data_IF_194733109640
#
_entry.id   IF_194733109640
#
_cell.length_a   1.000
_cell.length_b   1.000
_cell.length_c   1.000
_cell.angle_alpha   90.00
_cell.angle_beta   90.00
_cell.angle_gamma   90.00
#
_symmetry.space_group_name_H-M   'P 1'
#
loop_
_entity.id
_entity.type
_entity.pdbx_description
1 polymer ?
#
# COMPACT_ATOMS: atom_id res chain seq x y z
N UNK A 1 14.08 -8.85 -27.78
CA UNK A 1 14.21 -8.50 -26.22
C UNK A 1 14.81 -7.37 -25.99
N UNK A 2 13.59 -6.97 -25.31
CA UNK A 2 14.44 -5.47 -25.47
C UNK A 2 15.00 -5.33 -24.00
N UNK A 3 16.42 -5.16 -23.99
CA UNK A 3 17.26 -4.82 -22.81
C UNK A 3 16.48 -4.13 -21.77
N UNK A 4 17.17 -4.67 -20.45
CA UNK A 4 16.71 -4.54 -19.19
C UNK A 4 17.38 -2.81 -18.86
N UNK A 5 16.79 -1.73 -19.25
CA UNK A 5 16.64 -0.01 -18.81
C UNK A 5 18.06 -0.01 -17.94
N UNK A 6 18.75 0.59 -19.04
CA UNK A 6 20.66 0.56 -17.69
C UNK A 6 20.65 1.44 -16.39
N UNK A 7 19.37 2.43 -16.94
CA UNK A 7 19.10 2.86 -14.78
C UNK A 7 18.43 1.49 -13.75
N UNK A 8 17.88 0.87 -14.45
CA UNK A 8 17.41 -0.31 -13.29
C UNK A 8 18.58 -1.25 -13.09
N UNK A 9 19.02 -1.31 -14.02
CA UNK A 9 20.47 -2.57 -14.21
C UNK A 9 21.30 -2.09 -13.05
N UNK A 10 21.90 -0.67 -12.80
CA UNK A 10 22.72 0.23 -12.17
C UNK A 10 22.04 0.13 -10.79
N UNK A 11 20.86 0.39 -10.55
CA UNK A 11 19.48 0.20 -9.11
C UNK A 11 20.16 -0.89 -8.73
N UNK A 12 19.84 -2.03 -9.01
CA UNK A 12 19.70 -3.46 -8.52
C UNK A 12 21.13 -4.09 -8.12
N UNK A 13 21.87 -3.91 -8.60
CA UNK A 13 23.54 -4.22 -7.96
C UNK A 13 23.81 -3.78 -6.36
N UNK A 14 22.74 -2.80 -6.20
CA UNK A 14 23.16 -2.14 -4.67
C UNK A 14 22.19 -2.84 -3.76
N UNK A 15 20.66 -3.25 -4.61
CA UNK A 15 19.77 -3.85 -3.31
C UNK A 15 20.17 -4.06 -2.08
N UNK A 16 20.95 -5.28 -2.19
CA UNK A 16 20.78 -6.03 -1.32
C UNK A 16 21.98 -5.29 -0.19
N UNK A 17 22.97 -4.08 0.09
CA UNK A 17 23.41 -3.35 0.86
C UNK A 17 22.57 -2.64 1.58
N UNK A 18 21.61 -2.19 0.78
CA UNK A 18 20.78 -1.02 1.21
C UNK A 18 19.63 -1.60 2.14
N UNK A 19 19.39 -2.94 1.72
CA UNK A 19 18.22 -3.64 2.42
C UNK A 19 19.46 -3.67 4.00
N UNK A 20 21.00 -4.23 3.81
CA UNK A 20 21.33 -4.10 5.44
C UNK A 20 21.60 -2.91 5.92
N UNK A 21 21.90 -1.88 5.33
CA UNK A 21 21.34 -0.37 6.22
C UNK A 21 20.89 -0.47 6.70
N UNK A 22 19.60 -0.48 5.55
CA UNK A 22 17.99 -0.40 6.56
C UNK A 22 17.38 -0.88 7.51
N UNK A 23 17.90 -2.68 7.87
CA UNK A 23 17.90 -3.05 8.58
C UNK A 23 18.31 -2.86 10.21
N UNK A 24 20.11 -2.44 9.65
CA UNK A 24 21.11 -1.96 10.48
C UNK A 24 20.35 -0.44 11.14
N UNK A 25 19.47 0.56 10.34
CA UNK A 25 19.05 1.67 10.96
C UNK A 25 17.48 1.28 11.76
N UNK A 26 17.11 0.31 11.65
CA UNK A 26 16.11 -0.25 12.40
C UNK A 26 16.43 -0.74 13.64
N UNK A 27 17.16 -1.31 13.52
CA UNK A 27 18.02 -2.20 14.33
C UNK A 27 18.43 -0.72 16.08
N UNK A 28 19.04 0.06 15.49
CA UNK A 28 19.52 1.32 15.99
C UNK A 28 18.20 2.29 16.63
N UNK A 29 17.50 1.95 16.04
CA UNK A 29 16.29 2.80 16.37
C UNK A 29 15.17 2.42 17.65
N UNK A 30 15.40 3.65 18.43
CA UNK A 30 14.82 3.77 20.02
C UNK A 30 13.18 3.42 19.76
N UNK A 31 12.59 3.82 18.29
CA UNK A 31 11.56 3.41 18.19
C UNK A 31 10.98 3.11 16.81
N UNK A 32 10.20 1.91 16.29
CA UNK A 32 9.90 1.41 15.01
C UNK A 32 8.59 2.14 14.42
N UNK A 33 7.92 2.79 13.64
CA UNK A 33 6.41 3.40 13.67
C UNK A 33 6.57 2.75 12.52
N UNK A 34 5.24 1.46 12.25
CA UNK A 34 4.16 0.64 11.40
C UNK A 34 3.21 1.32 11.07
N UNK A 35 3.56 2.66 9.65
CA UNK A 35 2.80 3.36 9.19
C UNK A 35 1.70 3.05 7.91
N UNK A 36 0.50 2.64 8.29
CA UNK A 36 -0.15 2.70 7.03
C UNK A 36 -0.12 3.19 6.49
N UNK A 37 0.01 3.50 4.79
CA UNK A 37 -0.05 4.65 4.30
C UNK A 37 -1.23 4.26 3.12
N UNK A 38 -2.31 5.34 2.56
CA UNK A 38 -2.47 4.85 1.38
C UNK A 38 -2.15 4.78 0.07
N UNK A 39 -2.17 3.92 -0.67
CA UNK A 39 -1.35 3.28 -1.92
C UNK A 39 -1.92 4.70 -2.96
N UNK A 40 -2.87 5.71 -2.39
CA UNK A 40 -3.23 6.84 -4.01
C UNK A 40 -2.58 8.09 -3.14
N UNK A 41 -1.52 7.92 -2.13
CA UNK A 41 -1.78 9.28 -0.91
C UNK A 41 -0.10 9.85 -1.33
N UNK A 42 0.75 9.57 -2.29
CA UNK A 42 1.97 10.54 -1.80
C UNK A 42 2.52 10.62 -0.36
N UNK A 43 2.18 9.55 0.45
CA UNK A 43 2.87 9.20 1.64
C UNK A 43 4.11 9.09 1.80
N UNK A 44 4.87 10.16 1.49
CA UNK A 44 6.58 10.21 2.06
C UNK A 44 6.97 9.91 3.12
N UNK A 45 8.03 8.98 3.87
CA UNK A 45 8.08 9.18 4.92
C UNK A 45 10.09 9.17 4.99
N UNK A 46 10.37 9.46 5.88
CA UNK A 46 11.81 9.63 5.90
C UNK A 46 12.29 8.24 5.84
N UNK A 47 13.38 8.02 4.94
CA UNK A 47 14.38 6.81 4.75
C UNK A 47 15.29 6.37 6.02
N UNK A 48 15.63 7.21 6.80
CA UNK A 48 16.07 6.96 7.61
C UNK A 48 15.57 7.69 9.14
N UNK A 49 16.88 7.42 9.85
CA UNK A 49 15.98 7.64 11.74
C UNK A 49 15.58 9.10 11.57
N UNK A 50 14.67 9.67 12.49
CA UNK A 50 14.53 11.24 12.61
C UNK A 50 14.60 11.32 14.23
N UNK A 51 15.08 12.26 14.65
CA UNK A 51 14.86 12.85 15.71
C UNK A 51 13.77 13.33 16.13
N UNK A 52 12.74 12.47 16.51
CA UNK A 52 11.57 12.81 17.47
C UNK A 52 11.70 13.54 18.96
N UNK A 53 11.31 14.52 19.24
CA UNK A 53 10.83 15.08 20.83
C UNK A 53 9.66 14.31 21.33
N UNK A 54 9.61 13.35 22.29
CA UNK A 54 8.96 12.57 23.37
C UNK A 54 8.26 13.60 24.43
N UNK A 55 6.80 13.84 25.11
CA UNK A 55 6.17 14.20 25.98
C UNK A 55 7.06 14.32 27.26
N UNK A 56 7.97 13.47 27.38
CA UNK A 56 8.49 13.35 28.78
C UNK A 56 10.06 14.43 28.56
N UNK A 57 10.34 14.47 27.92
CA UNK A 57 11.11 15.42 27.26
C UNK A 57 12.33 14.94 26.38
N UNK A 58 12.28 13.49 26.26
CA UNK A 58 13.35 12.63 25.51
C UNK A 58 13.21 12.82 24.46
N UNK A 59 14.60 12.80 23.26
CA UNK A 59 14.43 12.50 22.07
C UNK A 59 14.74 10.70 21.87
N UNK A 60 13.91 10.94 20.81
CA UNK A 60 13.91 9.47 20.26
C UNK A 60 14.29 9.05 19.03
N UNK A 61 15.13 8.13 18.68
CA UNK A 61 15.13 8.00 17.22
C UNK A 61 14.50 7.37 16.63
N UNK A 62 13.64 7.97 15.81
CA UNK A 62 12.34 6.97 14.93
C UNK A 62 12.58 6.79 14.08
N UNK A 63 12.23 5.53 13.31
CA UNK A 63 12.21 4.60 12.06
C UNK A 63 10.70 4.43 12.03
N UNK A 64 10.92 5.04 10.38
CA UNK A 64 9.33 4.92 9.89
C UNK A 64 9.28 3.64 8.94
N UNK A 65 8.45 2.88 9.09
CA UNK A 65 8.23 1.26 8.33
C UNK A 65 6.68 1.58 7.44
N UNK A 66 6.94 2.21 6.29
CA UNK A 66 5.51 2.43 5.71
C UNK A 66 4.61 1.19 5.21
N UNK A 67 3.05 0.89 4.76
CA UNK A 67 2.43 -0.30 4.28
C UNK A 67 1.47 0.17 3.99
N UNK A 68 1.73 0.26 2.27
CA UNK A 68 0.26 0.92 1.45
C UNK A 68 -1.09 -0.25 1.53
N UNK A 69 -1.64 1.07 1.49
CA UNK A 69 -3.32 0.38 1.77
C UNK A 69 -4.42 1.09 0.83
N UNK A 70 -4.87 0.34 0.20
CA UNK A 70 -5.70 1.00 -0.90
C UNK A 70 -7.02 1.84 0.28
N UNK A 71 -6.56 3.34 -0.93
CA UNK A 71 -8.50 4.28 -1.02
C UNK A 71 -8.34 4.37 1.22
N UNK A 72 -7.42 4.40 1.61
CA UNK A 72 -7.62 4.39 3.18
C UNK A 72 -7.81 3.16 3.75
N UNK A 73 -8.10 2.00 3.73
CA UNK A 73 -8.69 1.05 4.21
C UNK A 73 -7.58 0.19 4.83
N UNK A 74 -7.73 -0.37 5.84
CA UNK A 74 -6.85 -1.64 7.15
C UNK A 74 -5.66 -2.23 5.65
N UNK A 75 -4.78 -2.22 6.16
CA UNK A 75 -3.90 -3.68 6.06
C UNK A 75 -4.79 -4.82 6.17
N UNK A 76 -4.40 -6.09 5.19
CA UNK A 76 -4.67 -7.44 5.71
C UNK A 76 -4.10 -7.69 6.68
N UNK A 77 -5.05 -8.33 7.30
CA UNK A 77 -4.36 -9.26 8.90
C UNK A 77 -3.00 -9.61 8.56
N UNK A 78 -2.87 -10.56 7.47
CA UNK A 78 -1.37 -11.80 6.72
C UNK A 78 -0.65 -10.65 6.52
N UNK A 79 -0.88 -9.43 5.88
CA UNK A 79 0.27 -8.40 5.86
C UNK A 79 1.07 -8.05 7.03
N UNK A 80 0.25 -7.19 8.05
CA UNK A 80 0.26 -7.00 9.07
C UNK A 80 1.20 -7.66 9.96
N UNK A 81 0.70 -9.03 9.85
CA UNK A 81 1.70 -10.16 10.73
C UNK A 81 2.70 -10.19 10.26
N UNK A 82 2.50 -10.59 8.70
CA UNK A 82 4.31 -10.47 7.98
C UNK A 82 4.81 -9.73 8.13
N UNK A 83 4.80 -8.81 8.56
CA UNK A 83 5.78 -7.07 9.02
C UNK A 83 6.22 -7.57 10.38
N UNK A 84 5.17 -7.62 10.99
CA UNK A 84 5.52 -7.71 12.48
C UNK A 84 6.77 -9.25 12.71
N UNK A 85 6.29 -10.30 12.23
CA UNK A 85 7.15 -11.23 12.03
C UNK A 85 8.82 -10.91 11.50
N UNK A 86 8.62 -10.09 10.41
CA UNK A 86 9.45 -9.65 9.95
C UNK A 86 10.97 -9.19 11.04
N UNK A 87 10.44 -7.50 11.49
CA UNK A 87 10.48 -6.98 12.52
C UNK A 87 10.95 -7.44 13.74
N UNK A 88 10.44 -8.46 14.02
CA UNK A 88 10.70 -9.61 15.38
C UNK A 88 12.57 -10.33 14.95
N UNK A 89 12.35 -10.93 13.53
CA UNK A 89 13.05 -11.83 13.05
C UNK A 89 14.36 -10.92 13.07
N UNK A 90 14.29 -9.52 12.52
CA UNK A 90 15.53 -8.66 12.73
C UNK A 90 15.88 -8.33 13.82
N UNK A 91 15.05 -8.94 14.87
CA UNK A 91 15.66 -8.31 16.35
C UNK A 91 15.08 -7.03 16.98
N UNK A 92 14.35 -6.56 16.18
CA UNK A 92 13.80 -5.10 16.31
C UNK A 92 12.95 -5.47 18.10
N UNK A 93 13.17 -5.05 18.61
CA UNK A 93 12.71 -5.16 20.22
C UNK A 93 11.59 -4.77 20.16
N UNK A 94 10.42 -5.33 21.19
CA UNK A 94 8.54 -5.94 21.08
C UNK A 94 7.94 -4.55 21.25
N UNK A 95 9.05 -3.72 22.49
CA UNK A 95 8.31 -2.46 22.75
C UNK A 95 8.82 -0.86 22.16
N UNK A 96 9.66 -1.46 21.10
CA UNK A 96 9.82 -0.19 20.18
C UNK A 96 8.55 -0.45 19.01
N UNK A 97 8.06 -1.21 19.00
CA UNK A 97 7.03 -1.35 17.52
C UNK A 97 5.81 -0.41 18.14
N UNK A 98 5.50 0.12 17.05
CA UNK A 98 4.49 1.39 17.27
C UNK A 98 3.78 0.89 15.78
N UNK A 99 2.28 1.94 15.66
CA UNK A 99 1.59 1.98 14.96
C UNK A 99 0.99 2.90 14.39
N UNK A 100 1.35 3.42 13.16
CA UNK A 100 0.77 4.87 12.67
C UNK A 100 -0.61 4.41 11.18
N UNK A 101 -1.38 5.06 11.84
CA UNK A 101 -2.72 4.98 10.79
C UNK A 101 -2.39 6.21 10.18
N UNK A 102 -2.51 6.71 8.57
CA UNK A 102 -2.34 8.16 8.30
C UNK A 102 -3.49 8.36 7.30
N UNK A 103 -4.14 9.60 7.10
CA UNK A 103 -4.96 10.15 6.08
C UNK A 103 -4.04 11.35 5.41
N UNK A 104 -4.10 12.01 4.61
CA UNK A 104 -3.52 12.61 3.68
C UNK A 104 -4.05 13.93 2.79
N UNK A 105 -3.75 14.54 2.62
CA UNK A 105 -4.59 15.49 1.72
C UNK A 105 -3.63 17.19 1.36
N UNK A 106 -4.05 17.98 0.40
CA UNK A 106 -3.01 19.17 -0.16
C UNK A 106 -3.07 19.89 1.83
N UNK A 107 -2.16 21.12 1.44
CA UNK A 107 -2.09 21.98 2.52
C UNK A 107 -3.28 22.66 2.82
N UNK A 108 -4.20 22.83 2.05
CA UNK A 108 -5.59 23.31 1.86
C UNK A 108 -6.78 22.22 3.06
N UNK A 109 -6.61 21.32 2.53
CA UNK A 109 -7.49 20.23 2.80
C UNK A 109 -7.12 19.99 4.33
N UNK A 110 -5.75 19.77 4.53
CA UNK A 110 -5.30 19.29 5.88
C UNK A 110 -5.96 20.65 7.05
N UNK A 111 -5.80 21.78 6.47
CA UNK A 111 -5.88 22.89 7.42
C UNK A 111 -7.15 23.14 7.36
N UNK A 112 -8.72 22.93 6.90
CA UNK A 112 -9.94 22.88 6.35
C UNK A 112 -10.12 21.74 7.58
N UNK A 113 -9.73 20.55 7.39
CA UNK A 113 -9.79 19.24 8.56
C UNK A 113 -9.57 19.56 9.65
N UNK A 114 -8.47 20.13 10.19
CA UNK A 114 -8.09 20.48 11.57
C UNK A 114 -8.60 21.94 11.77
N UNK A 115 -9.22 22.92 10.94
CA UNK A 115 -10.32 23.77 11.46
C UNK A 115 -11.72 23.93 11.84
N UNK A 116 -12.04 22.36 11.20
CA UNK A 116 -13.44 21.89 11.44
C UNK A 116 -14.49 22.63 10.53
N UNK A 117 -13.66 22.81 9.51
CA UNK A 117 -14.34 24.13 8.73
C UNK A 117 -15.36 23.72 7.49
N UNK A 118 -14.44 22.42 6.61
CA UNK A 118 -15.07 21.55 5.88
C UNK A 118 -14.05 20.33 5.94
N UNK A 119 -14.38 19.62 5.03
CA UNK A 119 -13.86 17.91 5.75
C UNK A 119 -13.57 17.71 4.81
N UNK A 120 -12.71 17.79 3.56
CA UNK A 120 -12.11 17.59 2.20
C UNK A 120 -10.91 16.96 2.12
N UNK A 121 -10.67 15.78 2.24
CA UNK A 121 -9.70 15.13 2.23
C UNK A 121 -9.36 14.49 0.76
N UNK A 122 -9.53 14.34 -0.14
CA UNK A 122 -9.88 13.38 -1.28
C UNK A 122 -8.68 12.82 -2.20
N UNK A 123 -8.66 11.50 -1.99
CA UNK A 123 -7.54 10.71 -3.03
C UNK A 123 -8.64 10.76 -3.70
N UNK A 124 -8.20 10.13 -5.97
CA UNK A 124 -8.85 10.10 -6.20
C UNK A 124 -9.75 8.94 -6.47
N UNK A 125 -9.21 7.89 -6.07
CA UNK A 125 -10.04 6.28 -5.90
C UNK A 125 -11.32 6.20 -5.02
N UNK A 126 -11.14 7.06 -3.89
CA UNK A 126 -11.82 7.46 -2.79
C UNK A 126 -13.00 8.69 -3.21
N UNK A 127 -12.91 9.57 -4.36
CA UNK A 127 -13.84 10.14 -4.90
C UNK A 127 -14.67 8.82 -5.68
N UNK A 128 -14.02 8.18 -5.98
CA UNK A 128 -15.03 7.04 -7.07
C UNK A 128 -15.45 6.36 -6.49
N UNK A 129 -15.15 6.03 -5.28
CA UNK A 129 -15.81 4.94 -3.89
C UNK A 129 -16.90 5.89 -3.62
N UNK A 130 -16.67 7.13 -3.27
CA UNK A 130 -17.82 7.89 -2.44
C UNK A 130 -18.99 8.25 -3.96
N UNK A 131 -18.60 8.22 -4.99
CA UNK A 131 -19.53 8.41 -6.17
C UNK A 131 -20.41 7.27 -6.35
N UNK A 132 -19.68 5.66 -6.03
CA UNK A 132 -21.20 4.69 -6.04
C UNK A 132 -21.08 4.33 -4.27
N UNK A 133 -20.97 5.17 -3.83
CA UNK A 133 -20.76 4.56 -2.00
C UNK A 133 -22.50 3.68 -1.96
N UNK A 134 -24.00 3.97 -2.35
CA UNK A 134 -24.86 3.20 -2.39
C UNK A 134 -24.50 1.65 -2.64
N UNK A 135 -23.98 2.00 -4.27
CA UNK A 135 -23.67 0.37 -4.82
C UNK A 135 -22.71 -0.43 -4.17
N UNK A 136 -21.89 0.60 -3.74
CA UNK A 136 -20.61 -0.42 -2.96
C UNK A 136 -20.76 -0.52 -1.36
N UNK A 137 -21.71 -0.51 -0.53
CA UNK A 137 -22.50 -0.55 0.24
C UNK A 137 -23.62 -1.77 0.62
N UNK A 138 -24.26 -1.80 -1.06
CA UNK A 138 -25.20 -2.89 -1.04
C UNK A 138 -24.66 -4.34 -1.32
N UNK A 139 -23.60 -4.01 -2.10
CA UNK A 139 -22.46 -5.23 -2.46
C UNK A 139 -21.98 -5.81 -1.13
N UNK A 140 -21.21 -5.18 -0.05
CA UNK A 140 -20.84 -5.15 1.07
C UNK A 140 -21.46 -5.79 2.04
N UNK A 141 -22.86 -5.36 2.56
CA UNK A 141 -23.69 -6.55 3.12
C UNK A 141 -23.74 -7.37 2.95
N UNK A 142 -24.30 -8.00 1.49
CA UNK A 142 -24.05 -8.96 0.94
C UNK A 142 -22.74 -10.16 1.42
N UNK A 143 -21.71 -9.21 0.53
CA UNK A 143 -20.71 -9.83 0.73
C UNK A 143 -19.69 -10.37 2.18
N UNK A 144 -20.29 -9.27 3.06
CA UNK A 144 -19.92 -9.65 4.44
C UNK A 144 -20.68 -10.71 5.08
N UNK A 145 -21.62 -10.82 5.03
CA UNK A 145 -22.92 -12.14 5.48
C UNK A 145 -22.42 -13.53 5.05
N UNK A 146 -22.08 -13.14 3.56
CA UNK A 146 -21.59 -14.43 2.81
C UNK A 146 -20.05 -14.73 3.18
N UNK A 147 -19.59 -14.15 3.59
CA UNK A 147 -18.20 -14.56 4.14
C UNK A 147 -17.89 -15.27 5.42
N UNK A 148 -19.03 -14.73 6.09
CA UNK A 148 -19.11 -14.96 7.72
C UNK A 148 -19.47 -16.97 7.46
N UNK A 149 -20.20 -17.05 6.36
CA UNK A 149 -20.66 -18.35 6.32
C UNK A 149 -19.75 -19.23 5.56
N UNK A 150 -18.71 -18.97 4.77
CA UNK A 150 -18.19 -19.38 3.61
C UNK A 150 -17.15 -19.80 4.76
N UNK A 151 -16.40 -18.93 5.41
CA UNK A 151 -15.52 -19.05 5.76
C UNK A 151 -15.80 -20.25 7.24
N UNK A 152 -17.29 -20.38 7.83
CA UNK A 152 -17.33 -21.49 8.52
C UNK A 152 -17.45 -22.61 7.50
N UNK A 153 -18.23 -23.31 6.75
CA UNK A 153 -18.04 -23.86 5.63
C UNK A 153 -17.21 -24.69 5.13
N UNK A 154 -15.82 -23.55 4.40
CA UNK A 154 -14.34 -24.21 4.99
C UNK A 154 -13.12 -24.64 5.66
N UNK A 155 -13.90 -24.09 6.87
CA UNK A 155 -12.76 -24.29 8.00
C UNK A 155 -11.52 -23.32 7.74
N UNK A 156 -11.86 -22.32 7.12
CA UNK A 156 -10.65 -21.35 6.66
C UNK A 156 -11.23 -19.85 7.19
N UNK A 157 -10.53 -19.70 8.71
CA UNK A 157 -10.79 -18.15 8.98
C UNK A 157 -10.43 -16.68 8.13
N UNK A 158 -9.35 -17.41 6.99
CA UNK A 158 -8.03 -16.78 5.88
C UNK A 158 -8.79 -16.39 4.95
N UNK A 159 -10.32 -17.18 4.92
CA UNK A 159 -10.74 -17.16 3.32
C UNK A 159 -11.23 -15.74 3.31
N UNK A 160 -10.80 -14.98 2.06
CA UNK A 160 -11.43 -13.54 1.85
C UNK A 160 -11.73 -13.43 0.73
N UNK A 161 -13.42 -12.71 0.12
CA UNK A 161 -13.75 -12.87 -0.69
C UNK A 161 -12.89 -12.07 -2.27
N UNK A 162 -11.98 -11.47 -1.54
CA UNK A 162 -10.93 -10.70 -2.83
C UNK A 162 -9.34 -11.59 -2.94
N UNK A 163 -9.28 -12.58 -2.01
CA UNK A 163 -8.60 -13.66 -2.44
C UNK A 163 -8.56 -14.82 -2.88
N UNK A 164 -10.20 -14.90 -3.32
CA UNK A 164 -10.98 -16.10 -4.61
C UNK A 164 -10.62 -15.75 -5.70
N UNK A 165 -10.44 -16.92 -6.70
CA UNK A 165 -10.85 -16.96 -7.49
C UNK A 165 -12.48 -16.66 -8.05
N UNK A 166 -12.41 -15.32 -9.30
CA UNK A 166 -13.60 -14.81 -9.38
C UNK A 166 -15.31 -15.92 -9.74
N UNK A 167 -14.56 -17.32 -9.89
CA UNK A 167 -15.75 -18.58 -10.60
C UNK A 167 -15.92 -18.67 -9.14
N UNK A 168 -15.05 -18.84 -8.16
CA UNK A 168 -15.52 -19.26 -6.76
C UNK A 168 -16.83 -18.25 -6.32
N UNK A 169 -16.32 -17.03 -6.41
CA UNK A 169 -17.53 -16.02 -5.58
C UNK A 169 -19.20 -16.31 -7.12
N UNK A 170 -18.60 -16.25 -8.23
CA UNK A 170 -19.73 -16.24 -8.68
C UNK A 170 -20.59 -17.85 -8.79
N UNK A 171 -19.99 -18.88 -8.68
CA UNK A 171 -20.46 -20.39 -7.90
C UNK A 171 -21.15 -19.97 -6.94
N UNK A 172 -20.45 -19.68 -5.62
CA UNK A 172 -21.02 -19.69 -3.70
C UNK A 172 -21.73 -18.11 -3.49
N UNK A 173 -21.50 -16.84 -4.38
CA UNK A 173 -22.67 -15.33 -4.30
C UNK A 173 -22.83 -15.49 -5.41
N UNK A 174 -23.39 -15.80 -6.38
CA UNK A 174 -23.74 -14.98 -7.63
C UNK A 174 -24.72 -13.46 -7.69
N UNK A 175 -25.41 -13.09 -6.38
CA UNK A 175 -26.25 -11.94 -6.65
C UNK A 175 -24.97 -11.58 -6.64
N UNK A 176 -23.88 -10.85 -5.69
CA UNK A 176 -22.53 -10.52 -5.27
C UNK A 176 -22.08 -10.08 -6.63
N UNK A 177 -21.38 -11.49 -7.19
CA UNK A 177 -20.88 -11.40 -9.09
C UNK A 177 -21.61 -10.60 -10.07
N UNK A 178 -23.35 -10.48 -9.89
CA UNK A 178 -23.78 -9.72 -10.60
C UNK A 178 -23.99 -7.91 -10.53
N UNK A 179 -23.88 -8.19 -9.39
CA UNK A 179 -23.82 -6.71 -9.11
C UNK A 179 -22.33 -6.05 -9.13
N UNK A 180 -20.83 -6.53 -8.90
CA UNK A 180 -19.85 -6.57 -9.32
C UNK A 180 -19.59 -6.40 -10.94
N UNK A 181 -20.10 -7.47 -11.65
CA UNK A 181 -20.17 -7.39 -13.18
C UNK A 181 -21.36 -5.98 -13.79
N UNK A 182 -22.11 -5.76 -12.95
CA UNK A 182 -23.08 -4.40 -13.69
C UNK A 182 -22.15 -3.28 -12.98
N UNK A 183 -21.68 -3.41 -11.94
CA UNK A 183 -20.48 -1.48 -11.99
C UNK A 183 -19.56 -1.95 -12.59
N UNK A 184 -18.80 -2.74 -13.24
CA UNK A 184 -17.96 -3.28 -13.67
C UNK A 184 -18.07 -2.73 -15.15
N UNK A 185 -19.19 -2.91 -16.02
CA UNK A 185 -19.83 -2.89 -17.25
C UNK A 185 -20.43 -1.30 -17.48
N UNK A 186 -20.57 -0.83 -15.89
CA UNK A 186 -20.66 0.91 -15.87
C UNK A 186 -20.07 1.41 -15.94
N UNK A 187 -18.57 1.22 -15.31
CA UNK A 187 -17.84 1.96 -14.89
C UNK A 187 -16.22 1.95 -15.59
N UNK A 188 -15.95 0.87 -16.12
CA UNK A 188 -14.93 0.07 -16.71
C UNK A 188 -13.76 0.04 -15.82
N UNK A 189 -14.65 -0.33 -14.16
CA UNK A 189 -13.29 -0.65 -12.91
C UNK A 189 -13.28 -2.15 -13.06
N UNK A 190 -11.85 -2.43 -13.02
CA UNK A 190 -11.73 -4.28 -12.65
C UNK A 190 -12.67 -4.80 -11.79
N UNK A 191 -13.50 -5.60 -11.68
CA UNK A 191 -14.20 -6.99 -10.75
C UNK A 191 -13.64 -6.50 -9.11
N UNK A 192 -12.51 -7.30 -9.39
CA UNK A 192 -11.47 -7.63 -8.38
C UNK A 192 -11.36 -6.17 -7.62
N UNK A 193 -10.90 -5.18 -8.14
CA UNK A 193 -10.82 -3.98 -7.34
C UNK A 193 -12.78 -3.54 -6.58
N UNK A 194 -13.50 -3.79 -7.59
CA UNK A 194 -14.90 -3.22 -6.75
C UNK A 194 -15.21 -4.51 -5.22
N UNK A 195 -14.91 -5.30 -5.97
CA UNK A 195 -14.94 -6.52 -5.16
C UNK A 195 -14.17 -5.99 -3.59
N UNK A 196 -13.26 -5.82 -4.05
CA UNK A 196 -11.90 -5.86 -2.65
C UNK A 196 -12.39 -3.89 -1.91
N UNK A 197 -12.79 -2.99 -3.04
CA UNK A 197 -13.59 -1.81 -1.72
C UNK A 197 -14.45 -2.34 -1.41
N UNK A 198 -15.66 -2.23 -2.28
CA UNK A 198 -16.74 -3.21 -1.37
C UNK A 198 -16.50 -4.25 0.17
N UNK A 199 -15.39 -5.11 0.28
CA UNK A 199 -15.38 -6.12 1.40
C UNK A 199 -14.36 -5.48 2.18
N UNK A 200 -13.06 -4.71 2.21
CA UNK A 200 -12.16 -4.13 3.04
C UNK A 200 -12.26 -2.97 3.66
N UNK A 201 -13.33 -1.88 3.02
CA UNK A 201 -13.45 -0.16 3.20
C UNK A 201 -14.66 -0.23 4.46
N UNK A 202 -14.15 -0.01 5.14
CA UNK A 202 -14.82 0.23 6.62
C UNK A 202 -15.75 0.95 6.22
N UNK A 203 -15.83 2.36 5.67
CA UNK A 203 -16.31 3.57 5.43
C UNK A 203 -16.26 3.78 3.90
N UNK A 204 -17.06 4.32 3.24
CA UNK A 204 -17.03 5.01 1.90
C UNK A 204 -17.11 6.25 1.99
N UNK A 205 -17.22 6.76 3.20
CA UNK A 205 -17.34 8.38 3.21
C UNK A 205 -15.69 9.15 3.29
N UNK A 206 -15.71 9.67 2.88
CA UNK A 206 -14.30 10.65 2.53
C UNK A 206 -13.81 11.15 4.35
N UNK A 207 -14.57 11.13 4.82
CA UNK A 207 -14.51 11.21 6.60
C UNK A 207 -14.22 10.18 7.51
N UNK A 208 -12.97 10.44 8.23
CA UNK A 208 -13.08 10.01 9.60
C UNK A 208 -12.96 8.34 9.83
N UNK A 209 -12.44 7.78 8.51
CA UNK A 209 -12.46 6.39 8.96
C UNK A 209 -11.21 5.79 9.50
N UNK A 210 -10.32 6.61 10.15
CA UNK A 210 -8.89 6.58 10.70
C UNK A 210 -9.64 5.71 12.26
N UNK A 211 -10.36 5.73 12.69
CA UNK A 211 -10.98 5.39 14.15
C UNK A 211 -11.65 4.03 14.07
N UNK A 212 -11.84 3.35 12.73
CA UNK A 212 -12.51 2.22 12.29
C UNK A 212 -11.10 1.34 11.85
N UNK A 213 -10.48 2.06 11.02
CA UNK A 213 -9.10 1.73 10.97
C UNK A 213 -8.21 0.83 12.19
N UNK A 214 -8.16 2.26 13.01
CA UNK A 214 -7.76 1.70 14.45
C UNK A 214 -8.10 1.17 15.23
N UNK A 215 -9.19 0.73 15.19
CA UNK A 215 -10.10 -0.52 15.47
C UNK A 215 -9.49 -2.04 15.34
N UNK A 216 -9.77 -2.13 13.98
CA UNK A 216 -9.22 -3.07 13.09
C UNK A 216 -8.21 -3.54 13.39
N UNK A 217 -6.96 -2.36 13.81
CA UNK A 217 -5.51 -3.27 13.88
C UNK A 217 -5.19 -3.31 15.15
N UNK A 218 -5.64 -2.86 15.60
CA UNK A 218 -6.20 -2.94 17.41
C UNK A 218 -6.38 -4.98 17.64
N UNK A 219 -7.70 -4.81 16.99
CA UNK A 219 -8.34 -6.23 17.09
C UNK A 219 -6.86 -7.18 16.50
N UNK A 220 -5.97 -7.27 15.22
CA UNK A 220 -5.09 -7.97 14.48
C UNK A 220 -4.36 -8.21 15.46
N UNK A 221 -3.56 -6.84 16.25
CA UNK A 221 -2.78 -6.52 17.27
C UNK A 221 -3.27 -7.84 18.69
N UNK A 222 -4.51 -7.42 18.93
CA UNK A 222 -5.11 -8.38 19.98
C UNK A 222 -4.88 -9.82 20.32
N UNK A 223 -4.71 -10.54 18.92
CA UNK A 223 -4.30 -11.72 18.47
C UNK A 223 -3.36 -11.97 19.26
N UNK A 224 -3.63 -13.85 19.61
CA UNK A 224 -2.69 -14.62 20.64
C UNK A 224 -1.31 -14.08 19.79
N UNK A 225 -0.95 -14.27 18.81
CA UNK A 225 0.04 -14.36 18.18
C UNK A 225 1.07 -12.90 18.11
N UNK A 226 0.39 -11.76 18.88
CA UNK A 226 1.33 -10.55 18.92
C UNK A 226 0.96 -10.34 20.40
N UNK A 227 0.63 -10.90 21.31
CA UNK A 227 0.66 -11.15 23.08
C UNK A 227 1.61 -10.43 23.70
N UNK A 228 3.15 -10.17 23.10
CA UNK A 228 4.40 -9.71 23.21
C UNK A 228 4.11 -8.58 23.05
N UNK A 229 3.68 -7.87 21.78
CA UNK A 229 3.88 -6.60 21.26
C UNK A 229 2.28 -5.71 21.71
N UNK A 230 1.49 -6.49 22.07
CA UNK A 230 0.34 -5.88 22.26
C UNK A 230 0.13 -4.65 23.77
N UNK A 231 1.00 -5.56 24.96
CA UNK A 231 0.85 -4.19 25.72
C UNK A 231 1.61 -3.19 25.78
N UNK A 232 2.36 -3.24 24.87
CA UNK A 232 3.42 -1.67 24.58
C UNK A 232 3.20 -1.25 23.37
N UNK A 233 2.56 -1.52 22.31
CA UNK A 233 2.64 -1.39 21.16
C UNK A 233 1.13 -0.17 21.42
N UNK A 234 2.01 1.37 21.00
CA UNK A 234 1.02 1.98 20.70
C UNK A 234 -0.07 2.39 19.16
N UNK A 235 -1.00 2.63 19.51
CA UNK A 235 -1.50 2.93 17.70
C UNK A 235 -2.26 4.21 17.84
N UNK A 236 -1.50 5.32 17.38
CA UNK A 236 -2.01 6.71 16.90
C UNK A 236 -2.49 6.84 15.44
N UNK A 237 -3.06 7.99 15.31
CA UNK A 237 -3.37 8.31 13.71
C UNK A 237 -2.71 9.58 13.71
N UNK A 238 -2.69 10.35 12.64
CA UNK A 238 -2.11 11.39 11.92
C UNK A 238 -2.44 11.65 10.37
N UNK A 239 -2.47 12.99 10.28
CA UNK A 239 -2.87 13.63 8.76
C UNK A 239 -1.54 14.32 8.23
N UNK A 240 -1.39 13.47 6.88
CA UNK A 240 -0.36 13.65 6.30
C UNK A 240 -0.64 14.89 5.00
N UNK A 241 0.58 16.04 5.31
CA UNK A 241 0.45 16.86 4.24
C UNK A 241 1.60 16.43 3.46
N UNK A 242 0.92 16.34 2.13
CA UNK A 242 1.67 15.95 1.11
C UNK A 242 2.59 17.05 -0.06
N UNK A 243 2.00 18.20 0.51
CA UNK A 243 2.77 19.46 0.15
C UNK A 243 3.91 19.55 0.83
N UNK A 244 3.74 19.87 2.29
CA UNK A 244 5.34 20.39 3.16
C UNK A 244 5.63 19.06 3.58
N UNK A 245 5.01 18.03 3.56
CA UNK A 245 5.70 16.95 3.90
C UNK A 245 5.81 16.74 5.25
N UNK A 246 4.57 16.52 6.01
CA UNK A 246 4.59 17.14 7.44
C UNK A 246 3.56 16.23 8.18
N UNK A 247 3.67 15.35 9.07
CA UNK A 247 2.95 14.29 10.08
C UNK A 247 1.76 15.61 10.82
N UNK A 248 0.44 15.82 10.92
CA UNK A 248 -0.18 16.63 11.64
C UNK A 248 -1.15 15.45 12.83
N UNK A 249 -0.86 15.44 13.75
CA UNK A 249 -1.55 14.61 14.75
C UNK A 249 -2.36 15.03 15.87
N UNK A 250 -3.70 15.31 15.00
CA UNK A 250 -5.05 16.12 15.28
C UNK A 250 -5.89 14.98 15.98
N UNK A 251 -5.83 14.24 16.85
CA UNK A 251 -6.67 13.53 17.36
C UNK A 251 -6.35 13.46 19.33
N UNK A 252 -7.31 13.79 20.28
CA UNK A 252 -7.34 13.07 21.51
C UNK A 252 -6.65 11.61 21.62
N UNK A 253 -6.89 10.92 20.36
CA UNK A 253 -6.58 9.57 20.39
C UNK A 253 -4.79 9.18 19.78
N UNK A 254 -4.08 10.31 19.32
CA UNK A 254 -3.13 9.90 18.76
C UNK A 254 -1.37 9.81 19.32
N UNK A 255 -1.80 9.71 20.35
CA UNK A 255 -0.53 9.54 21.32
C UNK A 255 0.53 8.49 20.99
N UNK A 256 1.53 8.38 20.26
CA UNK A 256 2.58 7.71 19.93
C UNK A 256 3.84 8.15 20.77
N UNK A 257 3.04 9.04 22.03
CA UNK A 257 4.43 9.40 22.62
C UNK A 257 4.73 11.01 22.41
N UNK A 258 4.93 11.72 20.86
CA UNK A 258 4.99 13.14 20.78
C UNK A 258 5.09 13.66 21.26
N UNK A 259 5.81 14.87 21.69
CA UNK A 259 5.23 16.22 22.13
C UNK A 259 4.62 16.82 21.15
N UNK A 260 5.30 16.86 20.17
CA UNK A 260 4.57 17.97 19.11
C UNK A 260 3.45 18.04 18.32
N UNK A 261 2.50 18.41 17.88
CA UNK A 261 1.26 17.84 17.29
C UNK A 261 1.72 18.08 15.93
N UNK A 262 2.42 18.03 15.06
CA UNK A 262 3.71 18.23 13.95
C UNK A 262 4.61 18.06 13.74
N UNK A 263 4.88 16.83 12.83
CA UNK A 263 6.26 16.39 12.93
C UNK A 263 6.48 16.99 11.15
N UNK A 264 7.70 18.09 10.95
CA UNK A 264 8.49 17.75 9.91
C UNK A 264 9.46 16.94 9.22
N UNK A 265 9.32 16.62 8.29
CA UNK A 265 10.34 16.07 8.06
C UNK A 265 11.53 17.03 7.25
N UNK A 266 12.68 17.68 7.71
CA UNK A 266 14.22 17.89 7.50
C UNK A 266 14.41 17.56 6.06
N UNK A 267 14.26 16.37 5.88
CA UNK A 267 14.83 16.06 4.52
C UNK A 267 14.34 15.74 3.17
N UNK A 268 12.68 15.97 3.49
CA UNK A 268 11.86 15.72 2.69
C UNK A 268 11.51 17.40 2.29
N UNK A 269 12.15 18.35 0.97
CA UNK A 269 11.52 19.46 0.99
C UNK A 269 10.08 19.30 0.47
N UNK A 270 9.63 20.51 0.81
CA UNK A 270 7.93 20.79 0.66
C UNK A 270 8.02 20.94 -1.41
N UNK A 271 6.51 20.91 -1.53
CA UNK A 271 5.83 20.92 -2.58
C UNK A 271 5.03 22.10 -3.22
N UNK A 272 4.94 22.77 -4.44
CA UNK A 272 3.71 23.66 -4.52
C UNK A 272 3.12 22.75 -5.43
N UNK A 273 2.89 21.90 -5.93
CA UNK A 273 2.14 21.29 -6.46
C UNK A 273 0.95 20.83 -6.03
N UNK A 274 -0.20 20.15 -6.57
CA UNK A 274 -1.07 19.19 -5.78
C UNK A 274 -1.35 18.01 -6.65
N UNK A 275 -0.29 17.63 -7.79
CA UNK A 275 -0.50 16.35 -8.89
C UNK A 275 0.41 15.27 -8.38
N UNK A 276 -0.50 14.05 -8.52
CA UNK A 276 0.04 12.92 -8.01
C UNK A 276 1.30 12.68 -9.46
N UNK A 277 2.53 12.71 -9.22
CA UNK A 277 3.26 12.30 -10.78
C UNK A 277 4.38 11.22 -10.81
N UNK A 278 4.02 10.41 -10.24
CA UNK A 278 5.27 8.94 -10.20
C UNK A 278 5.29 8.26 -11.58
N UNK A 279 6.75 8.33 -11.63
CA UNK A 279 7.03 7.92 -12.93
C UNK A 279 7.12 6.13 -13.11
N UNK A 280 6.93 5.52 -11.65
CA UNK A 280 6.79 4.35 -12.20
C UNK A 280 5.61 3.77 -11.02
N UNK A 281 5.33 2.62 -11.23
CA UNK A 281 4.47 1.71 -9.77
C UNK A 281 5.34 0.85 -9.48
N UNK A 282 5.47 0.41 -8.42
CA UNK A 282 6.28 -0.37 -7.66
C UNK A 282 4.73 -1.79 -7.16
N UNK A 283 4.99 -3.01 -8.03
CA UNK A 283 4.10 -3.79 -7.25
C UNK A 283 5.16 -5.43 -6.40
N UNK A 284 5.08 -4.84 -5.14
CA UNK A 284 5.84 -5.65 -3.96
C UNK A 284 4.84 -6.64 -3.86
N UNK A 285 5.46 -8.02 -3.99
CA UNK A 285 5.20 -9.39 -3.95
C UNK A 285 6.61 -10.35 -2.87
N UNK A 286 5.43 -10.23 -2.10
CA UNK A 286 6.01 -11.09 -0.65
C UNK A 286 5.62 -11.25 0.62
N UNK A 287 6.55 -11.57 1.84
CA UNK A 287 6.49 -11.57 2.96
C UNK A 287 7.09 -10.38 3.56
N UNK A 288 8.28 -10.35 3.48
CA UNK A 288 9.76 -9.87 3.94
C UNK A 288 9.79 -8.89 3.23
N UNK A 289 8.87 -8.19 2.29
CA UNK A 289 8.99 -6.30 1.82
C UNK A 289 8.16 -6.18 2.76
N UNK A 290 8.46 -6.03 3.98
CA UNK A 290 8.66 -4.41 4.90
C UNK A 290 8.92 -3.41 3.87
N UNK A 291 7.40 -3.07 3.14
CA UNK A 291 7.90 -2.01 1.91
C UNK A 291 9.57 -1.19 1.68
N UNK A 292 10.66 -1.95 1.09
CA UNK A 292 11.82 -1.70 2.10
C UNK A 292 11.82 -0.27 1.22
N UNK A 293 12.16 0.84 2.17
CA UNK A 293 11.74 2.37 1.90
C UNK A 293 12.06 2.56 0.23
N UNK A 294 11.37 3.46 0.06
CA UNK A 294 12.01 4.22 -1.22
C UNK A 294 13.59 4.17 -1.50
N UNK A 295 14.50 4.56 -0.49
CA UNK A 295 15.77 4.82 -0.18
C UNK A 295 16.52 3.16 -0.70
N UNK A 296 16.05 1.85 -0.77
CA UNK A 296 16.30 0.60 -0.64
C UNK A 296 16.33 -0.30 -1.84
N UNK A 297 14.95 0.16 -2.21
CA UNK A 297 14.07 -0.82 -3.66
C UNK A 297 14.76 0.35 -4.63
N UNK A 298 14.80 1.67 -4.16
CA UNK A 298 15.28 2.65 -5.12
C UNK A 298 15.73 4.07 -5.05
N UNK A 299 16.75 4.21 -4.15
CA UNK A 299 17.38 5.92 -3.83
C UNK A 299 17.30 6.86 -5.45
N UNK A 300 17.13 6.06 -6.64
CA UNK A 300 17.83 6.41 -7.49
C UNK A 300 17.31 6.66 -9.02
N UNK A 301 16.09 6.33 -9.42
CA UNK A 301 15.44 5.67 -10.88
C UNK A 301 15.42 6.38 -11.66
N UNK A 302 15.95 7.79 -11.86
CA UNK A 302 16.34 8.59 -13.10
C UNK A 302 17.35 9.51 -12.60
N UNK A 303 18.41 9.53 -11.98
CA UNK A 303 19.77 9.71 -11.86
C UNK A 303 19.37 11.43 -11.53
N UNK A 304 18.59 12.06 -10.55
CA UNK A 304 18.41 13.10 -10.12
C UNK A 304 18.89 13.08 -8.51
N UNK A 305 19.97 14.45 -8.38
CA UNK A 305 19.80 14.69 -6.69
C UNK A 305 18.63 14.62 -6.01
N UNK A 306 16.96 14.55 -6.21
CA UNK A 306 16.08 14.68 -5.63
C UNK A 306 15.62 13.55 -5.16
N UNK A 307 15.23 13.65 -3.65
CA UNK A 307 14.21 11.76 -3.39
C UNK A 307 12.82 11.52 -3.95
N UNK A 308 12.95 10.38 -4.50
CA UNK A 308 11.83 10.18 -5.07
C UNK A 308 10.24 9.93 -4.51
N UNK A 309 9.62 11.36 -4.23
CA UNK A 309 8.32 11.24 -4.45
C UNK A 309 7.18 10.39 -5.09
N UNK A 310 7.70 9.97 -6.48
CA UNK A 310 6.77 9.51 -7.51
C UNK A 310 7.10 8.02 -7.86
N UNK A 311 6.48 7.73 -6.99
CA UNK A 311 6.56 5.74 -7.35
C UNK A 311 4.77 5.37 -6.56
N UNK A 312 3.50 5.15 -7.31
CA UNK A 312 2.81 4.15 -6.91
C UNK A 312 3.09 3.26 -6.62
N UNK A 313 2.49 2.45 -5.01
CA UNK A 313 2.74 1.08 -4.90
C UNK A 313 1.54 0.67 -4.39
N UNK A 314 1.54 -0.86 -4.81
CA UNK A 314 0.63 -1.69 -4.24
C UNK A 314 1.52 -3.39 -3.83
N UNK A 315 0.77 -4.38 -3.07
CA UNK A 315 1.04 -5.02 -2.44
C UNK A 315 0.37 -6.49 -2.87
N UNK A 316 0.95 -7.35 -2.73
CA UNK A 316 0.70 -8.74 -2.03
C UNK A 316 2.03 -9.92 -0.97
N UNK A 317 1.27 -10.71 -0.15
CA UNK A 317 1.97 -11.49 0.86
C UNK A 317 2.00 -12.40 0.59
N UNK A 318 1.26 -13.45 -0.11
CA UNK A 318 0.35 -14.68 -0.18
C UNK A 318 0.53 -14.85 -2.28
N UNK A 319 1.69 -15.91 -2.43
CA UNK A 319 2.03 -16.30 -3.83
C UNK A 319 0.43 -16.83 -4.66
N UNK A 320 -0.48 -16.12 -4.49
CA UNK A 320 -1.65 -16.98 -5.47
C UNK A 320 -2.20 -15.71 -6.45
N UNK A 321 -2.48 -16.43 -7.84
CA UNK A 321 -2.86 -15.55 -8.81
C UNK A 321 -3.99 -14.26 -8.68
N UNK A 322 -5.01 -15.16 -7.13
CA UNK A 322 -6.46 -14.17 -6.54
C UNK A 322 -5.27 -12.97 -5.84
N UNK A 323 -4.04 -13.30 -5.38
CA UNK A 323 -3.68 -12.44 -4.35
C UNK A 323 -2.27 -11.25 -5.15
N UNK A 324 -2.13 -11.82 -6.23
CA UNK A 324 -1.05 -11.21 -7.47
C UNK A 324 -2.46 -10.35 -7.85
N UNK A 325 -3.64 -10.61 -8.36
CA UNK A 325 -4.61 -10.05 -9.28
C UNK A 325 -5.04 -8.81 -8.14
N UNK A 326 -4.99 -8.93 -7.13
CA UNK A 326 -5.52 -8.11 -5.93
C UNK A 326 -4.11 -7.30 -6.21
N UNK A 327 -2.98 -7.21 -5.99
CA UNK A 327 -1.97 -6.14 -6.38
C UNK A 327 -1.72 -5.79 -7.52
N UNK A 328 -2.26 -5.94 -8.50
CA UNK A 328 -2.20 -5.88 -9.98
C UNK A 328 -3.60 -4.77 -9.81
N UNK A 329 -5.21 -5.04 -8.99
CA UNK A 329 -5.79 -4.50 -9.23
C UNK A 329 -5.27 -3.16 -8.63
N UNK A 330 -4.70 -2.95 -7.65
CA UNK A 330 -4.39 -1.30 -6.55
C UNK A 330 -3.72 -0.59 -7.82
N UNK A 331 -2.67 -1.58 -8.74
CA UNK A 331 -1.98 -0.59 -9.72
C UNK A 331 -2.66 0.02 -10.66
N UNK A 332 -3.61 -0.63 -11.00
CA UNK A 332 -4.55 -0.50 -12.42
C UNK A 332 -4.82 0.96 -12.11
N UNK A 333 -5.39 1.48 -11.15
CA UNK A 333 -5.63 2.80 -10.97
C UNK A 333 -5.02 4.03 -11.64
N UNK A 334 -3.83 3.85 -11.45
CA UNK A 334 -2.65 4.89 -11.91
C UNK A 334 -2.22 4.57 -13.24
N UNK A 335 -2.12 3.20 -14.15
CA UNK A 335 -2.35 2.68 -14.90
C UNK A 335 -3.52 3.59 -15.94
N UNK A 336 -4.44 3.45 -15.41
CA UNK A 336 -5.77 4.07 -16.10
C UNK A 336 -5.88 5.39 -16.31
N UNK A 337 -5.45 6.14 -15.22
CA UNK A 337 -5.19 7.45 -15.05
C UNK A 337 -4.42 8.14 -16.55
N UNK A 338 -2.82 7.53 -15.84
CA UNK A 338 -2.06 7.63 -17.27
C UNK A 338 -2.95 7.56 -18.98
N UNK A 339 -3.47 6.60 -19.05
CA UNK A 339 -3.86 6.11 -20.37
C UNK A 339 -4.84 7.00 -20.92
N UNK A 340 -6.35 7.50 -19.77
CA UNK A 340 -7.31 7.55 -20.16
C UNK A 340 -6.85 8.90 -18.86
N UNK A 341 -6.18 9.98 -19.29
CA UNK A 341 -5.97 10.98 -18.40
C UNK A 341 -7.66 11.60 -18.49
N UNK A 342 -8.04 12.73 -17.33
CA UNK A 342 -9.27 13.68 -17.25
C UNK A 342 -8.50 14.36 -17.16
N UNK A 343 -9.45 15.88 -18.41
CA UNK A 343 -8.91 16.84 -18.87
C UNK A 343 -8.60 18.11 -18.01
N UNK A 344 -7.56 18.80 -17.85
CA UNK A 344 -6.59 19.27 -16.79
C UNK A 344 -6.55 18.95 -15.85
N UNK A 345 -6.50 17.24 -15.88
CA UNK A 345 -5.38 16.43 -14.33
C UNK A 345 -4.35 15.85 -15.23
N UNK A 346 -2.67 16.58 -13.74
CA UNK A 346 -2.12 16.09 -14.03
C UNK A 346 -1.48 14.94 -13.84
N UNK A 347 -2.29 14.37 -13.37
CA UNK A 347 -1.98 13.32 -12.55
C UNK A 347 -1.43 11.82 -13.19
N UNK A 348 -0.46 11.54 -12.77
CA UNK A 348 0.33 9.86 -13.60
C UNK A 348 1.19 10.74 -14.84
N UNK A 349 0.88 11.86 -15.22
CA UNK A 349 1.44 12.17 -16.86
C UNK A 349 3.00 11.75 -16.84
N UNK A 350 3.79 11.83 -15.79
CA UNK A 350 4.57 11.13 -16.53
C UNK A 350 5.08 9.49 -15.85
N UNK A 351 4.00 8.78 -15.74
CA UNK A 351 4.08 7.11 -15.48
C UNK A 351 4.72 6.95 -16.77
N UNK A 352 5.76 5.89 -16.63
CA UNK A 352 6.20 5.45 -17.89
C UNK A 352 6.44 3.93 -17.41
N UNK A 353 6.25 3.07 -16.62
CA UNK A 353 6.74 1.77 -16.19
C UNK A 353 5.84 0.99 -15.43
N UNK A 354 6.18 -0.42 -15.33
CA UNK A 354 4.96 -1.45 -13.77
C UNK A 354 6.40 -2.11 -13.68
N UNK A 355 6.63 -1.95 -12.54
CA UNK A 355 8.08 -2.81 -11.75
C UNK A 355 7.28 -3.65 -11.00
N UNK A 356 7.14 -5.39 -10.88
CA UNK A 356 7.15 -5.93 -9.94
C UNK A 356 8.58 -6.59 -9.06
N UNK A 357 8.55 -6.12 -7.97
CA UNK A 357 9.41 -6.97 -7.24
C UNK A 357 8.86 -7.89 -6.40
N UNK A 358 9.44 -9.02 -6.41
CA UNK A 358 9.61 -10.36 -5.87
C UNK A 358 10.46 -10.48 -5.05
N UNK A 359 9.90 -11.47 -3.97
CA UNK A 359 10.82 -11.93 -2.64
C UNK A 359 11.30 -13.17 -3.20
N UNK A 360 10.89 -14.10 -4.49
CA UNK A 360 11.09 -15.23 -4.72
C UNK A 360 10.80 -15.82 -5.82
N UNK A 361 11.30 -17.09 -6.27
CA UNK A 361 10.86 -17.48 -7.73
C UNK A 361 10.00 -17.70 -7.61
N UNK A 362 9.11 -17.92 -6.61
CA UNK A 362 7.90 -18.21 -6.63
C UNK A 362 6.70 -17.59 -6.70
N UNK A 363 7.33 -15.97 -6.12
CA UNK A 363 5.97 -14.98 -6.65
C UNK A 363 6.27 -14.74 -7.82
N UNK A 364 7.74 -14.73 -9.02
CA UNK A 364 7.84 -14.48 -10.29
C UNK A 364 6.71 -15.25 -10.96
N UNK A 365 7.30 -16.86 -10.70
CA UNK A 365 6.20 -17.74 -11.21
C UNK A 365 4.16 -17.39 -11.55
N UNK A 366 4.35 -17.03 -10.45
CA UNK A 366 2.82 -17.05 -10.00
C UNK A 366 2.31 -15.39 -10.37
N UNK A 367 3.13 -14.38 -10.52
CA UNK A 367 3.16 -13.47 -11.55
C UNK A 367 2.68 -13.63 -12.49
N UNK A 368 3.46 -14.81 -13.63
CA UNK A 368 3.78 -14.83 -14.67
C UNK A 368 2.50 -15.29 -14.99
N UNK A 369 1.45 -16.25 -13.76
CA UNK A 369 0.01 -17.29 -14.81
C UNK A 369 -0.33 -16.70 -14.25
N UNK A 370 -0.49 -15.19 -13.33
CA UNK A 370 -1.48 -14.30 -13.07
C UNK A 370 -1.77 -13.09 -14.37
N UNK A 371 -0.83 -13.03 -15.19
CA UNK A 371 -0.55 -12.05 -15.81
C UNK A 371 -1.47 -13.00 -17.78
N UNK A 372 -1.42 -13.93 -17.03
CA UNK A 372 -1.94 -15.28 -18.30
C UNK A 372 -3.14 -15.98 -17.67
N UNK A 373 -3.60 -15.44 -17.07
CA UNK A 373 -5.13 -15.56 -16.16
C UNK A 373 -6.22 -14.79 -16.87
N UNK A 374 -7.51 -15.94 -17.50
CA UNK A 374 -8.64 -15.15 -18.14
C UNK A 374 -9.16 -13.44 -17.53
N UNK A 375 -8.89 -13.66 -16.09
CA UNK A 375 -9.34 -12.53 -15.47
C UNK A 375 -8.47 -11.43 -15.47
N UNK A 376 -6.98 -11.48 -15.74
CA UNK A 376 -6.06 -10.48 -16.36
C UNK A 376 -6.51 -10.18 -17.53
N UNK A 377 -6.57 -11.18 -18.39
CA UNK A 377 -7.11 -10.84 -19.70
C UNK A 377 -8.24 -9.61 -20.31
N UNK A 378 -9.07 -10.31 -19.07
CA UNK A 378 -10.40 -9.39 -19.59
C UNK A 378 -10.82 -7.75 -18.86
N UNK A 379 -10.44 -7.63 -17.85
CA UNK A 379 -10.15 -6.70 -16.63
C UNK A 379 -9.03 -5.43 -16.67
N UNK A 380 -7.93 -6.03 -17.07
CA UNK A 380 -6.45 -5.33 -16.96
C UNK A 380 -5.89 -5.07 -18.26
N UNK A 381 -5.84 -6.06 -19.16
CA UNK A 381 -4.56 -6.61 -20.36
C UNK A 381 -4.72 -5.10 -21.09
N UNK A 382 -5.55 -4.39 -21.50
CA UNK A 382 -5.96 -3.62 -22.61
C UNK A 382 -5.45 -2.27 -22.17
N UNK A 383 -5.70 -1.94 -20.88
CA UNK A 383 -4.99 -0.55 -20.14
C UNK A 383 -3.55 -0.74 -19.78
N UNK A 384 -3.03 -2.10 -19.91
CA UNK A 384 -2.10 -2.10 -18.79
C UNK A 384 -0.82 -2.34 -20.47
N UNK A 385 -1.41 -2.89 -21.72
CA UNK A 385 -0.26 -2.93 -22.38
C UNK A 385 -0.73 -1.45 -23.39
N UNK A 386 -1.08 -0.50 -23.14
CA UNK A 386 -1.65 0.66 -23.49
C UNK A 386 -0.16 1.64 -22.67
N UNK A 387 0.05 0.96 -21.82
CA UNK A 387 1.49 1.36 -21.30
C UNK A 387 2.47 0.44 -20.94
N UNK A 388 3.24 1.31 -21.52
CA UNK A 388 5.19 0.97 -22.13
C UNK A 388 5.13 -0.15 -23.25
N UNK A 389 4.08 -0.40 -23.82
CA UNK A 389 3.56 -1.62 -24.97
C UNK A 389 3.62 -2.58 -24.27
N UNK A 390 2.84 -2.56 -22.85
CA UNK A 390 2.40 -3.99 -21.82
C UNK A 390 4.21 -4.75 -21.35
N UNK A 391 5.30 -4.25 -21.32
CA UNK A 391 6.12 -4.48 -20.55
C UNK A 391 6.31 -4.29 -18.90
N UNK A 392 6.34 -5.30 -18.60
CA UNK A 392 6.73 -5.13 -16.84
C UNK A 392 7.74 -5.66 -16.55
N UNK A 393 8.45 -4.99 -15.79
CA UNK A 393 10.10 -5.19 -15.03
C UNK A 393 9.81 -6.18 -14.03
N UNK A 394 10.49 -7.46 -13.66
CA UNK A 394 10.25 -8.07 -13.06
C UNK A 394 11.70 -8.15 -12.26
N UNK A 395 11.33 -7.64 -11.08
CA UNK A 395 12.94 -7.58 -10.41
C UNK A 395 12.82 -9.07 -9.23
N UNK A 396 13.60 -9.98 -9.25
CA UNK A 396 13.52 -11.10 -7.98
C UNK A 396 14.57 -10.77 -7.19
N UNK A 397 14.72 -11.01 -5.87
CA UNK A 397 15.15 -10.54 -4.75
C UNK A 397 16.16 -12.23 -4.46
N UNK A 398 15.07 -13.14 -4.66
CA UNK A 398 15.70 -14.00 -4.48
C UNK A 398 15.78 -14.67 -2.88
N UNK A 399 15.27 -13.99 -2.03
CA UNK A 399 15.16 -14.41 -0.26
C UNK A 399 14.37 -15.54 0.23
N UNK A 400 14.33 -16.73 -0.61
CA UNK A 400 14.53 -17.97 -0.93
C UNK A 400 16.06 -18.79 -0.48
N UNK A 401 16.89 -18.05 -1.19
CA UNK A 401 18.17 -18.46 -1.71
C UNK A 401 19.06 -17.61 -1.20
N UNK A 402 19.88 -17.25 -0.03
CA UNK A 402 20.43 -16.16 0.41
C UNK A 402 22.10 -15.84 -0.48
N UNK A 403 22.42 -16.71 -1.03
CA UNK A 403 23.47 -16.81 -1.79
C UNK A 403 23.43 -16.49 -3.16
N UNK A 404 22.09 -16.36 -3.75
CA UNK A 404 21.84 -15.43 -5.22
C UNK A 404 21.13 -14.40 -5.00
N UNK A 405 22.31 -13.81 -5.80
CA UNK A 405 22.06 -12.04 -6.00
C UNK A 405 20.66 -11.78 -7.13
N UNK A 406 20.14 -10.47 -6.42
CA UNK A 406 18.83 -10.24 -7.42
C UNK A 406 18.97 -10.13 -8.49
N UNK A 407 18.16 -11.11 -9.30
CA UNK A 407 17.76 -10.45 -10.79
C UNK A 407 16.97 -9.43 -11.72
N UNK A 408 16.82 -9.34 -12.51
CA UNK A 408 16.01 -8.99 -13.20
C UNK A 408 15.72 -9.30 -14.66
N UNK A 409 14.52 -9.40 -15.31
CA UNK A 409 14.02 -9.64 -16.58
C UNK A 409 12.64 -9.25 -16.96
N UNK A 410 12.50 -8.87 -18.32
CA UNK A 410 11.02 -8.13 -18.75
C UNK A 410 9.85 -9.44 -18.76
N UNK A 411 9.18 -8.62 -18.76
CA UNK A 411 7.57 -9.87 -18.87
C UNK A 411 6.79 -9.01 -19.99
N UNK A 412 6.26 -9.72 -21.38
CA UNK A 412 5.69 -9.00 -22.15
C UNK A 412 4.22 -9.04 -21.71
N UNK A 413 3.28 -8.66 -22.05
CA UNK A 413 1.97 -9.15 -21.88
C UNK A 413 1.30 -9.30 -23.20
#
# INVERSE_FOLDING_TARGET
MESIPSDIKQDIEGISKRINEYIHELRTADMVVITLACSDSRVVLPSNQVLVPMKNGVQKRVMFVGIPTIGGGSPSRSRLRGIIKTLKAWGIAKDHINILVTQHGDTSEISATLAKTSGHISCGLRTFFNHHKGDLEGIRELLIAWSRQYKRKVDDARAAPDRLPLETIAHECPEVMKLINTLHDNTGMPRRLLLRAAYRNGSFDIHGNELEIMDKVAEYIADEENKDIFPTCAIGAAYYDHQLKKLHFALPYADIGFKDKTLTFANLPPRHDSIQNPQNVIVSLGEEVICIHKAVILPHIVGGPRQPDNVFRSCASIPTVPTILCALSEAYYAVAHKVHPHPGNGNFSALKRIIALCDTQTHVRVLQEALLSDEFKTDYRDIFLKLNNGVVIVVNLHRDSPDTAPTCHTLVL
#
